data_IF_235398468031
#
_entry.id   IF_235398468031
#
_cell.length_a   1.000
_cell.length_b   1.000
_cell.length_c   1.000
_cell.angle_alpha   90.00
_cell.angle_beta   90.00
_cell.angle_gamma   90.00
#
_symmetry.space_group_name_H-M   'P 1'
#
loop_
_entity.id
_entity.type
_entity.pdbx_description
1 polymer ?
#
# COMPACT_ATOMS: atom_id res chain seq x y z
N UNK A 1 -12.00 3.06 7.78
CA UNK A 1 -10.79 2.17 8.23
C UNK A 1 -9.01 2.70 7.49
N UNK A 2 -8.38 2.47 8.22
CA UNK A 2 -7.22 2.92 7.96
C UNK A 2 -6.50 2.12 7.84
N UNK A 3 -4.97 1.98 7.50
CA UNK A 3 -4.32 1.31 6.80
C UNK A 3 -3.79 -0.20 7.60
N UNK A 4 -3.84 -0.19 8.66
CA UNK A 4 -3.52 -0.63 9.69
C UNK A 4 -4.71 -2.16 9.84
N UNK A 5 -5.95 -0.91 10.18
CA UNK A 5 -7.31 -1.77 10.37
C UNK A 5 -7.80 -2.64 9.02
N UNK A 6 -7.14 -2.40 7.88
CA UNK A 6 -7.24 -2.82 6.52
C UNK A 6 -6.70 -4.34 6.80
N UNK A 7 -5.45 -4.22 7.18
CA UNK A 7 -4.29 -5.41 7.13
C UNK A 7 -5.17 -6.25 8.17
N UNK A 8 -5.35 -5.86 9.40
CA UNK A 8 -6.05 -6.48 10.62
C UNK A 8 -7.45 -7.58 10.37
N UNK A 9 -7.74 -6.48 9.07
CA UNK A 9 -8.90 -7.33 8.64
C UNK A 9 -8.71 -8.30 7.74
N UNK A 10 -7.65 -7.76 6.79
CA UNK A 10 -6.98 -9.46 6.04
C UNK A 10 -7.03 -10.03 6.81
N UNK A 11 -5.90 -9.96 7.31
CA UNK A 11 -5.58 -11.37 8.59
C UNK A 11 -6.92 -12.51 9.28
N UNK A 12 -7.97 -11.34 9.64
CA UNK A 12 -9.24 -11.97 10.10
C UNK A 12 -9.86 -12.48 9.21
N UNK A 13 -10.10 -12.45 7.57
CA UNK A 13 -10.63 -13.01 6.81
C UNK A 13 -9.82 -14.17 6.59
N UNK A 14 -8.35 -14.26 6.24
CA UNK A 14 -7.60 -15.76 5.84
C UNK A 14 -7.68 -16.57 7.25
N UNK A 15 -7.66 -16.03 8.76
CA UNK A 15 -7.96 -17.15 9.58
C UNK A 15 -9.34 -18.17 9.07
N UNK A 16 -10.52 -16.89 9.02
CA UNK A 16 -11.90 -17.55 9.12
C UNK A 16 -11.90 -18.22 7.47
N UNK A 17 -11.49 -18.06 6.31
CA UNK A 17 -11.13 -18.71 5.83
C UNK A 17 -10.20 -20.50 6.07
N UNK A 18 -9.68 -20.19 6.43
CA UNK A 18 -8.92 -21.33 6.84
C UNK A 18 -9.60 -22.48 7.84
N UNK A 19 -10.46 -21.43 8.80
CA UNK A 19 -11.54 -22.63 9.40
C UNK A 19 -12.64 -23.51 8.87
N UNK A 20 -12.63 -24.67 9.30
CA UNK A 20 -13.07 -25.91 9.19
C UNK A 20 -15.01 -25.78 8.99
N UNK A 21 -14.73 -24.79 9.65
CA UNK A 21 -16.41 -24.82 9.75
C UNK A 21 -17.26 -23.44 9.42
N UNK A 22 -16.50 -22.87 8.34
CA UNK A 22 -16.91 -21.47 7.47
C UNK A 22 -17.54 -22.58 6.21
N UNK A 23 -18.51 -21.67 5.81
CA UNK A 23 -19.58 -22.41 4.97
C UNK A 23 -18.94 -22.28 3.60
N UNK A 24 -19.40 -22.70 2.54
CA UNK A 24 -19.43 -22.40 1.11
C UNK A 24 -19.68 -20.58 1.07
N UNK A 25 -21.07 -20.56 1.07
CA UNK A 25 -21.40 -19.14 0.85
C UNK A 25 -20.23 -18.22 1.52
N UNK A 26 -19.80 -18.61 2.44
CA UNK A 26 -19.06 -17.60 3.67
C UNK A 26 -18.05 -17.29 3.30
N UNK A 27 -17.43 -18.75 2.43
CA UNK A 27 -16.05 -18.58 2.30
C UNK A 27 -16.08 -17.84 0.83
N UNK A 28 -16.86 -17.21 -0.01
CA UNK A 28 -17.04 -16.83 -1.21
C UNK A 28 -16.65 -15.39 -0.59
N UNK A 29 -17.96 -15.12 0.44
CA UNK A 29 -18.20 -13.44 0.55
C UNK A 29 -16.84 -13.41 1.24
N UNK A 30 -15.83 -13.38 2.58
CA UNK A 30 -14.87 -13.20 2.70
C UNK A 30 -13.54 -13.63 1.53
N UNK A 31 -13.82 -14.08 0.66
CA UNK A 31 -13.10 -14.00 -0.38
C UNK A 31 -12.85 -12.63 -1.58
N UNK A 32 -14.25 -12.22 -1.64
CA UNK A 32 -14.50 -10.72 -2.70
C UNK A 32 -14.28 -9.93 -1.44
N UNK A 33 -14.48 -9.81 -0.22
CA UNK A 33 -14.09 -8.91 0.79
C UNK A 33 -12.67 -8.86 0.67
N UNK A 34 -11.63 -9.89 0.64
CA UNK A 34 -10.19 -9.97 1.10
C UNK A 34 -9.32 -9.55 0.03
N UNK A 35 -10.46 -9.60 -1.23
CA UNK A 35 -9.78 -9.59 -2.50
C UNK A 35 -10.10 -7.38 -2.96
N UNK A 36 -11.20 -7.10 -2.40
CA UNK A 36 -11.00 -5.80 -2.18
C UNK A 36 -10.38 -4.83 -1.60
N UNK A 37 -10.39 -5.40 -0.43
CA UNK A 37 -9.10 -4.92 0.68
C UNK A 37 -7.85 -4.80 -0.11
N UNK A 38 -7.33 -6.12 -0.50
CA UNK A 38 -5.87 -6.07 -0.78
C UNK A 38 -5.93 -5.10 -1.99
N UNK A 39 -6.94 -4.58 -3.38
CA UNK A 39 -6.72 -3.85 -4.28
C UNK A 39 -6.63 -2.59 -3.29
N UNK A 40 -7.34 -1.91 -2.26
CA UNK A 40 -7.31 -0.97 -1.64
C UNK A 40 -6.19 -0.58 -1.07
N UNK A 41 -5.53 -1.87 -0.20
CA UNK A 41 -4.01 -1.63 -0.12
C UNK A 41 -2.94 -1.35 -0.75
N UNK A 42 -3.02 -2.08 -2.16
CA UNK A 42 -1.76 -1.86 -3.29
C UNK A 42 -2.13 -0.24 -3.58
N UNK A 43 -3.02 0.17 -3.71
CA UNK A 43 -3.53 1.70 -4.54
C UNK A 43 -3.21 3.00 -2.77
N UNK A 44 -3.18 2.75 -1.85
CA UNK A 44 -2.50 2.99 -0.75
C UNK A 44 -1.07 3.04 -0.62
N UNK A 45 -0.53 1.99 -1.11
CA UNK A 45 0.59 1.78 -1.25
C UNK A 45 1.33 2.47 -2.52
N UNK A 46 0.70 2.53 -3.24
CA UNK A 46 1.20 2.94 -4.36
C UNK A 46 1.04 4.60 -4.45
N UNK A 47 -0.12 5.10 -3.82
CA UNK A 47 0.22 6.83 -3.52
C UNK A 47 0.83 6.96 -2.82
N UNK A 48 1.08 6.30 -1.64
CA UNK A 48 2.40 6.47 -0.84
C UNK A 48 3.63 6.51 -0.98
N UNK A 49 3.50 5.52 -2.04
CA UNK A 49 5.68 5.63 -2.81
C UNK A 49 5.74 6.68 -3.70
N UNK A 50 4.15 7.36 -4.76
CA UNK A 50 4.73 8.32 -5.46
C UNK A 50 4.30 9.70 -4.84
N UNK A 51 3.81 9.93 -3.34
CA UNK A 51 4.41 11.18 -2.43
C UNK A 51 6.02 10.69 -1.93
N UNK A 52 6.55 9.89 -1.44
CA UNK A 52 7.82 10.11 -1.40
C UNK A 52 8.73 10.39 -2.62
N UNK A 53 8.47 9.58 -3.72
CA UNK A 53 9.35 9.19 -5.02
C UNK A 53 9.21 11.46 -5.14
N UNK A 54 7.87 11.89 -5.09
CA UNK A 54 8.02 13.40 -5.58
C UNK A 54 9.02 14.22 -3.96
N UNK A 55 8.69 14.09 -2.90
CA UNK A 55 9.69 14.46 -2.04
C UNK A 55 10.88 14.42 -2.87
N UNK A 56 11.55 13.30 -2.66
CA UNK A 56 12.87 12.56 -3.36
C UNK A 56 13.41 13.53 -4.05
N UNK A 57 12.07 13.36 -5.44
CA UNK A 57 12.87 14.26 -6.95
C UNK A 57 12.75 15.63 -6.57
N UNK A 58 11.62 16.32 -5.50
CA UNK A 58 11.93 17.68 -5.40
C UNK A 58 13.62 18.59 -4.56
N UNK A 59 13.98 17.35 -3.70
CA UNK A 59 14.90 17.34 -2.75
C UNK A 59 16.18 17.17 -3.53
N UNK A 60 15.98 16.70 -5.12
CA UNK A 60 17.20 16.99 -5.88
C UNK A 60 17.12 17.57 -6.84
N UNK A 61 15.68 18.33 -7.03
CA UNK A 61 15.97 19.26 -8.12
C UNK A 61 15.74 20.72 -7.49
N UNK A 62 15.89 20.84 -6.31
CA UNK A 62 16.09 22.20 -5.22
C UNK A 62 17.89 22.13 -4.85
N UNK A 63 18.69 20.88 -5.36
CA UNK A 63 20.09 20.91 -5.50
C UNK A 63 20.63 21.33 -6.63
N UNK A 64 20.98 22.93 -6.65
CA UNK A 64 20.93 24.01 -7.65
C UNK A 64 22.29 23.11 -7.97
N UNK A 65 22.60 22.37 -9.26
CA UNK A 65 24.38 22.03 -9.91
C UNK A 65 25.00 22.97 -10.32
N UNK A 66 25.51 24.13 -8.79
CA UNK A 66 26.18 25.04 -9.52
C UNK A 66 27.57 24.67 -10.20
N UNK A 67 27.65 24.26 -11.30
CA UNK A 67 28.89 24.61 -12.29
C UNK A 67 30.17 25.12 -11.37
N UNK A 68 30.73 24.52 -10.24
CA UNK A 68 32.13 24.79 -10.08
C UNK A 68 32.87 25.55 -11.57
N UNK A 69 32.44 26.90 -11.64
CA UNK A 69 33.60 27.25 -12.37
C UNK A 69 34.93 27.17 -12.12
N UNK A 70 36.05 26.05 -11.69
CA UNK A 70 37.20 25.90 -11.75
C UNK A 70 38.37 26.96 -12.49
N UNK A 71 38.15 27.71 -12.75
CA UNK A 71 38.88 28.90 -13.28
C UNK A 71 39.03 29.81 -12.10
N UNK A 72 40.30 30.44 -12.08
CA UNK A 72 40.49 31.46 -11.33
C UNK A 72 40.35 32.70 -12.07
#
# INVERSE_FOLDING_TARGET
MNFEEKIAKIETITKKLQDEHTSLEDSIALFEEGVTLAKELEQALEEAKGKVEQVVGESLTSMEVVEFDDEQ
#
